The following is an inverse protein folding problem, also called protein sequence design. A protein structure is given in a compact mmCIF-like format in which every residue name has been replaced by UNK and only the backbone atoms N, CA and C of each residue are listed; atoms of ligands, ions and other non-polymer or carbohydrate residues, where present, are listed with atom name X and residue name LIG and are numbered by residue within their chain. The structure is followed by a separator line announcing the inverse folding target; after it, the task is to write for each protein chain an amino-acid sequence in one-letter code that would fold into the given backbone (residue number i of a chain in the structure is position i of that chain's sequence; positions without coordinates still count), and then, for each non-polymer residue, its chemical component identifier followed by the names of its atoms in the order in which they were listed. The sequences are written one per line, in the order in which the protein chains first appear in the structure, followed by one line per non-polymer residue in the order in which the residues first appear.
data_IF_669020241136
#
_entry.id   IF_669020241136
#
_cell.length_a   1.000
_cell.length_b   1.000
_cell.length_c   1.000
_cell.angle_alpha   90.00
_cell.angle_beta   90.00
_cell.angle_gamma   90.00
#
_symmetry.space_group_name_H-M   'P 1'
#
loop_
_entity.id
_entity.type
_entity.pdbx_description
1 polymer ?
#
# COMPACT_ATOMS: atom_id res chain seq x y z
N UNK A 1 14.93 6.37 0.34
CA UNK A 1 13.70 5.64 -0.49
C UNK A 1 12.31 5.26 0.26
N UNK A 2 11.59 5.63 -0.55
CA UNK A 2 10.16 5.53 -0.08
C UNK A 2 9.48 4.30 -0.66
N UNK A 3 9.58 3.54 0.18
CA UNK A 3 8.73 1.47 -0.06
C UNK A 3 7.24 1.29 0.13
N UNK A 4 6.41 1.11 -0.63
CA UNK A 4 5.48 0.51 -0.50
C UNK A 4 4.81 -0.73 -0.20
N UNK A 5 3.54 -0.86 0.22
CA UNK A 5 2.93 -2.45 -0.01
C UNK A 5 2.23 -2.35 -0.95
N UNK A 6 2.02 -3.35 -2.11
CA UNK A 6 1.41 -3.50 -3.53
C UNK A 6 0.90 -4.63 -3.51
N UNK A 7 -0.45 -4.76 -4.06
CA UNK A 7 -1.11 -5.63 -4.64
C UNK A 7 -1.08 -5.18 -5.88
N UNK A 8 -0.15 -7.36 -6.49
CA UNK A 8 -0.08 -7.32 -8.04
C UNK A 8 -1.79 -7.52 -8.50
N UNK A 9 -2.58 -8.08 -8.20
CA UNK A 9 -3.40 -8.54 -8.62
C UNK A 9 -4.38 -7.13 -8.44
N UNK A 10 -4.74 -6.89 -8.08
CA UNK A 10 -5.38 -5.35 -7.68
C UNK A 10 -5.21 -4.57 -8.36
N UNK A 11 -3.31 -3.94 -8.25
CA UNK A 11 -2.69 -2.83 -8.81
C UNK A 11 -3.25 -1.98 -7.28
N UNK A 12 -3.40 -1.91 -6.27
CA UNK A 12 -3.25 -0.83 -5.10
C UNK A 12 -2.30 -0.95 -4.70
N UNK A 13 -1.78 -0.21 -4.15
CA UNK A 13 -0.55 0.58 -3.07
C UNK A 13 -0.70 1.32 -1.84
N UNK A 14 0.06 0.81 -0.74
CA UNK A 14 -0.24 1.91 0.56
C UNK A 14 1.47 2.10 0.56
N UNK A 15 1.41 3.33 0.80
CA UNK A 15 3.38 3.69 1.51
C UNK A 15 3.06 3.55 2.90
N UNK A 16 4.50 3.11 3.25
CA UNK A 16 5.17 2.44 4.02
C UNK A 16 5.72 3.15 4.29
N UNK A 17 5.47 4.23 5.65
CA UNK A 17 5.66 5.07 6.66
C UNK A 17 6.18 4.73 7.73
N UNK A 18 7.60 4.85 8.30
CA UNK A 18 8.46 4.50 9.11
C UNK A 18 7.85 5.62 10.78
N UNK A 19 8.03 4.82 11.65
CA UNK A 19 7.68 5.82 12.71
C UNK A 19 5.78 6.07 13.46
N UNK A 20 5.22 5.64 11.98
CA UNK A 20 3.27 6.21 11.91
C UNK A 20 3.17 4.98 12.43
N UNK A 21 2.62 4.54 13.93
CA UNK A 21 1.83 3.74 14.74
C UNK A 21 0.15 3.68 13.04
N UNK A 22 -0.22 4.71 12.77
CA UNK A 22 -1.62 4.60 11.95
C UNK A 22 -1.36 4.21 10.59
N UNK A 23 0.20 4.63 10.04
CA UNK A 23 0.32 3.52 8.83
C UNK A 23 0.51 1.97 9.44
N UNK A 24 1.07 1.46 9.76
CA UNK A 24 1.53 0.20 10.34
C UNK A 24 -0.29 -0.37 10.82
N UNK A 25 -0.81 0.54 11.18
CA UNK A 25 -2.35 -0.37 10.97
C UNK A 25 -2.64 -0.51 9.80
N UNK A 26 -2.95 1.17 9.00
CA UNK A 26 -3.14 0.64 7.76
C UNK A 26 -2.45 -0.13 6.67
N UNK A 27 -0.95 -0.42 6.56
CA UNK A 27 -0.56 -1.51 6.18
C UNK A 27 -1.60 -2.75 6.46
N UNK A 28 -1.28 -3.50 7.61
CA UNK A 28 -1.98 -4.44 8.60
C UNK A 28 -3.48 -4.58 7.98
N UNK A 29 -4.59 -3.58 7.62
CA UNK A 29 -5.81 -3.34 7.29
C UNK A 29 -5.49 -3.93 5.75
N UNK A 30 -4.60 -2.96 4.62
CA UNK A 30 -4.46 -3.76 3.72
C UNK A 30 -4.56 -4.93 3.12
N UNK A 31 -3.51 -5.68 3.72
CA UNK A 31 -2.92 -7.00 3.92
C UNK A 31 -4.07 -8.25 4.50
N UNK A 32 -5.13 -7.93 5.30
CA UNK A 32 -5.89 -8.17 5.26
C UNK A 32 -6.97 -8.14 4.49
N UNK A 33 -7.25 -6.93 3.69
CA UNK A 33 -8.55 -7.10 2.78
C UNK A 33 -7.75 -7.45 1.31
N UNK A 34 -6.31 -7.66 1.11
CA UNK A 34 -5.98 -8.57 0.02
C UNK A 34 -5.16 -9.60 0.65
N UNK A 35 -5.74 -10.35 1.87
CA UNK A 35 -5.48 -11.71 1.87
C UNK A 35 -5.94 -12.80 0.76
N UNK A 36 -4.75 -13.59 0.13
CA UNK A 36 -4.58 -14.65 -0.51
C UNK A 36 -4.26 -13.73 -2.06
N UNK A 37 -3.96 -12.64 -2.28
CA UNK A 37 -3.69 -11.96 -3.54
C UNK A 37 -2.14 -11.99 -3.20
N UNK A 38 -1.84 -11.88 -4.54
CA UNK A 38 -0.01 -11.94 -4.42
C UNK A 38 0.34 -9.70 -3.51
N UNK A 39 1.12 -10.11 -3.03
CA UNK A 39 1.35 -8.89 -2.28
C UNK A 39 3.12 -8.50 -2.44
N UNK A 40 3.07 -7.62 -2.69
CA UNK A 40 5.19 -7.48 -2.66
C UNK A 40 5.49 -6.05 -2.32
N UNK A 41 6.36 -6.21 -1.89
CA UNK A 41 6.92 -4.87 -1.89
C UNK A 41 7.65 -3.72 -2.66
N UNK A 42 7.27 -2.77 -3.25
CA UNK A 42 8.01 -2.38 -4.28
C UNK A 42 8.57 -0.76 -4.03
N UNK A 43 9.44 -0.54 -4.66
CA UNK A 43 9.68 1.00 -4.18
C UNK A 43 8.94 2.00 -4.81
N UNK A 44 8.42 2.97 -4.16
CA UNK A 44 7.16 4.13 -4.59
C UNK A 44 7.43 4.43 -5.77
N UNK A 45 8.80 5.15 -6.59
CA UNK A 45 8.93 5.01 -8.12
C UNK A 45 8.29 4.08 -8.88
N UNK A 46 8.45 2.73 -8.89
CA UNK A 46 7.66 2.18 -9.70
C UNK A 46 6.36 1.88 -9.85
N UNK A 47 5.63 2.04 -8.44
CA UNK A 47 4.30 2.05 -8.98
C UNK A 47 3.54 3.54 -8.66
N UNK A 48 4.10 4.86 -8.58
CA UNK A 48 3.61 5.77 -9.16
C UNK A 48 3.98 6.06 -10.38
N UNK A 49 4.40 5.80 -11.30
CA UNK A 49 4.20 5.96 -12.91
C UNK A 49 2.74 5.57 -13.42
N UNK A 50 2.18 6.32 -14.49
CA UNK A 50 1.21 6.01 -14.52
C UNK A 50 1.05 4.76 -16.02
N UNK A 51 2.62 4.42 -16.20
CA UNK A 51 2.44 2.74 -17.00
C UNK A 51 2.20 1.81 -16.54
N UNK A 52 2.85 1.90 -15.28
CA UNK A 52 2.24 0.81 -13.48
C UNK A 52 0.87 0.35 -14.09
N UNK A 53 0.10 1.50 -13.44
CA UNK A 53 -1.71 1.34 -13.47
C UNK A 53 -1.84 0.81 -12.22
N UNK A 54 -0.98 1.51 -11.15
CA UNK A 54 -1.28 1.51 -10.00
C UNK A 54 -2.34 2.55 -8.96
N UNK A 55 -2.97 2.59 -8.64
CA UNK A 55 -3.61 3.17 -7.37
C UNK A 55 -3.44 3.40 -6.26
N UNK A 56 -3.16 4.24 -5.26
CA UNK A 56 -2.97 4.97 -4.40
C UNK A 56 -3.93 4.40 -3.39
N UNK A 57 -3.74 3.39 -2.02
CA UNK A 57 -5.08 3.80 -1.42
C UNK A 57 -4.47 4.59 -0.04
N UNK A 58 -3.52 4.81 0.32
CA UNK A 58 -3.03 5.06 1.55
C UNK A 58 -3.93 6.03 2.50
N UNK A 59 -4.38 6.67 1.69
CA UNK A 59 -5.47 7.75 2.30
C UNK A 59 -6.94 7.09 2.79
N UNK A 60 -7.38 6.32 2.03
CA UNK A 60 -8.05 5.49 2.43
C UNK A 60 -8.15 4.57 3.64
N UNK A 61 -6.95 3.68 3.71
CA UNK A 61 -6.51 2.82 4.59
C UNK A 61 -6.31 3.68 6.39
N UNK A 62 -5.64 4.49 5.89
CA UNK A 62 -5.46 5.71 7.18
C UNK A 62 -6.29 6.21 7.74
N UNK A 63 -7.37 6.34 7.10
CA UNK A 63 -8.91 7.22 7.58
C UNK A 63 -9.34 6.37 8.16
N UNK A 64 -9.77 4.82 7.76
CA UNK A 64 -10.63 3.92 8.21
C UNK A 64 -9.80 3.45 9.65
N UNK A 65 -8.41 3.52 10.26
CA UNK A 65 -7.46 3.35 11.18
C UNK A 65 -8.01 4.67 11.87
N UNK A 66 -8.91 4.92 12.88
CA UNK A 66 -9.00 6.00 13.84
C UNK A 66 -8.16 5.45 14.81
#
# INVERSE_FOLDING_TARGET
MVKVRACLKCKHFVVIKDGSFKNQQAIKLFEREHTGHNLGTLDYNEVKDKASGYESRTNEFQDRVQ
#
